data_IF_192828564611
#
_entry.id   IF_192828564611
#
_cell.length_a   1.000
_cell.length_b   1.000
_cell.length_c   1.000
_cell.angle_alpha   90.00
_cell.angle_beta   90.00
_cell.angle_gamma   90.00
#
_symmetry.space_group_name_H-M   'P 1'
#
loop_
_entity.id
_entity.type
_entity.pdbx_description
1 polymer ?
#
# COMPACT_ATOMS: atom_id res chain seq x y z
N UNK A 1 -16.74 20.98 34.22
CA UNK A 1 -14.79 20.69 33.60
C UNK A 1 -15.51 20.13 32.43
N UNK A 2 -16.17 20.19 31.36
CA UNK A 2 -15.69 20.15 29.84
C UNK A 2 -14.51 20.07 29.33
N UNK A 3 -13.34 18.92 29.03
CA UNK A 3 -12.54 19.09 28.90
C UNK A 3 -12.53 19.19 27.07
N UNK A 4 -12.73 20.60 26.45
CA UNK A 4 -13.08 20.65 24.95
C UNK A 4 -11.92 19.30 24.45
N UNK A 5 -12.37 18.58 23.66
CA UNK A 5 -11.44 17.61 22.62
C UNK A 5 -11.16 19.02 21.74
N UNK A 6 -9.89 19.54 21.70
CA UNK A 6 -9.59 20.70 20.03
C UNK A 6 -9.88 19.77 19.44
N UNK A 7 -10.72 20.24 17.89
CA UNK A 7 -11.06 19.35 16.99
C UNK A 7 -9.46 19.27 16.42
N UNK A 8 -9.08 18.25 16.32
CA UNK A 8 -7.83 17.39 15.62
C UNK A 8 -8.33 17.90 14.48
N UNK A 9 -7.89 18.93 13.46
CA UNK A 9 -7.59 18.65 12.08
C UNK A 9 -6.68 17.33 11.57
N UNK A 10 -7.72 16.24 11.30
CA UNK A 10 -6.76 15.44 10.60
C UNK A 10 -5.91 15.45 9.92
N UNK A 11 -4.13 15.31 10.15
CA UNK A 11 -3.62 15.25 9.19
C UNK A 11 -3.46 13.92 8.38
N UNK A 12 -3.13 14.25 6.76
CA UNK A 12 -3.52 13.17 6.19
C UNK A 12 -1.70 13.05 5.62
N UNK A 13 -1.17 11.72 5.35
CA UNK A 13 -0.05 12.05 4.66
C UNK A 13 -0.51 11.05 3.35
N UNK A 14 -0.06 11.87 2.07
CA UNK A 14 0.12 10.69 1.09
C UNK A 14 1.51 10.40 0.28
N UNK A 15 2.12 9.18 0.44
CA UNK A 15 3.07 8.97 0.38
C UNK A 15 3.42 9.00 -1.66
N UNK A 16 4.71 9.08 -1.98
CA UNK A 16 5.18 9.40 -3.12
C UNK A 16 7.03 7.88 -2.82
N UNK A 17 6.83 7.11 -3.45
CA UNK A 17 7.63 6.10 -4.11
C UNK A 17 8.04 5.84 -5.50
N UNK A 18 9.22 5.29 -5.61
CA UNK A 18 9.49 4.31 -7.09
C UNK A 18 9.60 3.21 -6.55
N UNK A 19 8.62 2.39 -7.14
CA UNK A 19 8.84 0.48 -6.86
C UNK A 19 9.64 0.03 -7.63
N UNK A 20 10.05 -1.10 -6.98
CA UNK A 20 11.29 -1.85 -8.21
C UNK A 20 10.75 -3.48 -7.69
N UNK A 21 11.16 -4.31 -8.82
CA UNK A 21 11.17 -5.77 -8.50
C UNK A 21 11.06 -6.71 -7.27
N UNK A 22 12.02 -5.46 -5.97
CA UNK A 22 12.69 -5.35 -4.81
C UNK A 22 11.48 -5.50 -3.78
N UNK A 23 10.57 -6.29 -3.22
CA UNK A 23 9.49 -6.22 -1.91
C UNK A 23 9.80 -5.67 -1.18
N UNK A 24 11.29 -6.29 -0.78
CA UNK A 24 11.97 -5.63 0.92
C UNK A 24 12.30 -4.39 0.46
N UNK A 25 13.25 -3.75 -0.90
CA UNK A 25 13.33 -2.40 -0.59
C UNK A 25 12.17 -1.63 -0.95
N UNK A 26 11.31 -1.91 -1.47
CA UNK A 26 9.85 -1.35 -1.48
C UNK A 26 9.02 -1.65 0.29
N UNK A 27 9.08 -2.49 0.70
CA UNK A 27 8.71 -2.76 2.17
C UNK A 27 9.76 -1.48 2.71
N UNK A 28 10.87 -1.95 2.85
CA UNK A 28 11.98 -1.15 4.02
C UNK A 28 11.09 1.13 3.46
N UNK A 29 10.88 1.14 1.90
CA UNK A 29 10.87 2.59 2.01
C UNK A 29 9.58 2.98 2.32
N UNK A 30 8.25 2.21 2.11
CA UNK A 30 7.08 2.64 2.60
C UNK A 30 7.31 2.39 4.28
N UNK A 31 7.62 1.67 4.74
CA UNK A 31 7.75 1.53 6.60
C UNK A 31 8.91 2.96 6.88
N UNK A 32 9.45 3.40 6.19
CA UNK A 32 9.68 5.06 6.66
C UNK A 32 9.17 6.04 6.38
N UNK A 33 8.88 5.79 5.39
CA UNK A 33 7.72 6.97 4.92
C UNK A 33 6.27 7.23 6.24
N UNK A 34 5.96 5.36 6.59
CA UNK A 34 4.73 5.71 7.37
C UNK A 34 5.39 5.82 8.81
N UNK A 35 6.28 5.75 9.16
CA UNK A 35 7.10 6.45 10.21
C UNK A 35 7.46 7.56 10.24
N UNK A 36 7.98 7.85 9.22
CA UNK A 36 7.87 9.57 8.92
C UNK A 36 6.23 10.22 9.43
N UNK A 37 5.41 10.04 8.41
CA UNK A 37 4.00 10.07 8.98
C UNK A 37 3.71 10.36 9.76
N UNK A 38 3.66 9.00 10.67
CA UNK A 38 3.28 8.46 12.29
C UNK A 38 3.80 9.69 13.26
N UNK A 39 5.44 10.32 13.07
CA UNK A 39 6.28 11.09 13.72
C UNK A 39 5.34 12.54 13.46
N UNK A 40 5.12 12.66 12.81
CA UNK A 40 3.85 14.11 12.12
C UNK A 40 2.69 13.89 13.10
N UNK A 41 2.23 12.69 13.31
CA UNK A 41 0.95 12.60 13.82
C UNK A 41 -0.27 12.78 12.63
N UNK A 42 0.33 12.43 11.70
CA UNK A 42 -0.74 11.86 10.90
C UNK A 42 -1.91 10.67 11.13
N UNK A 43 -2.86 10.81 11.15
CA UNK A 43 -4.20 9.76 11.05
C UNK A 43 -4.32 8.75 10.25
N UNK A 44 -3.69 8.80 8.92
CA UNK A 44 -3.91 8.43 7.63
C UNK A 44 -3.15 8.34 6.93
N UNK A 45 -2.18 7.11 6.55
CA UNK A 45 -1.14 7.15 5.09
C UNK A 45 -2.05 6.20 3.89
N UNK A 46 -1.90 7.47 2.70
CA UNK A 46 -1.69 6.43 1.41
C UNK A 46 -0.55 6.52 0.69
N UNK A 47 -0.56 5.18 0.56
CA UNK A 47 0.78 4.51 0.06
C UNK A 47 0.00 4.57 -1.88
N UNK A 48 1.32 4.34 -2.53
CA UNK A 48 0.74 4.81 -4.13
C UNK A 48 0.37 2.87 -4.28
N UNK A 49 -0.15 3.18 -5.93
CA UNK A 49 -0.52 1.91 -6.62
C UNK A 49 0.39 1.03 -6.78
N UNK A 50 0.78 0.02 -6.66
CA UNK A 50 1.76 -1.13 -7.09
C UNK A 50 2.76 -0.74 -5.90
N UNK A 51 2.45 -0.22 -4.68
CA UNK A 51 3.74 0.00 -3.76
C UNK A 51 4.03 -1.60 -3.29
N UNK A 52 4.07 -3.40 -3.36
CA UNK A 52 4.54 -4.03 -3.29
C UNK A 52 5.25 -4.24 -4.56
N UNK A 53 5.59 -4.55 -5.47
CA UNK A 53 6.83 -4.36 -6.19
C UNK A 53 5.89 -3.98 -7.94
N UNK A 54 6.87 -4.02 -9.40
CA UNK A 54 6.66 -3.58 -10.46
C UNK A 54 7.63 -4.92 -10.98
N UNK A 55 6.82 -5.70 -11.17
CA UNK A 55 7.87 -6.97 -12.22
C UNK A 55 8.17 -6.41 -13.68
N UNK A 56 8.97 -7.14 -13.89
CA UNK A 56 9.34 -6.74 -15.22
C UNK A 56 9.10 -7.99 -16.47
N UNK A 57 8.20 -9.26 -15.91
CA UNK A 57 7.47 -9.84 -16.70
C UNK A 57 6.04 -10.34 -16.09
N UNK A 58 4.95 -10.88 -17.02
CA UNK A 58 4.18 -11.10 -16.57
C UNK A 58 4.27 -12.56 -15.35
N UNK A 59 4.91 -13.24 -15.80
CA UNK A 59 5.73 -14.56 -15.16
C UNK A 59 6.14 -14.15 -13.89
N UNK A 60 7.04 -13.09 -13.69
CA UNK A 60 7.69 -12.73 -12.41
C UNK A 60 6.35 -12.46 -11.17
N UNK A 61 5.38 -11.26 -11.92
CA UNK A 61 4.61 -10.77 -11.28
C UNK A 61 3.57 -11.72 -10.72
N UNK A 62 2.99 -12.94 -11.45
CA UNK A 62 2.64 -13.90 -11.26
C UNK A 62 2.71 -14.71 -9.58
N UNK A 63 4.88 -14.70 -9.42
CA UNK A 63 5.44 -15.37 -8.95
C UNK A 63 5.44 -14.69 -7.53
N UNK A 64 5.42 -13.61 -7.73
CA UNK A 64 5.64 -12.29 -6.43
C UNK A 64 4.17 -11.91 -5.76
N UNK A 65 3.06 -12.06 -6.65
CA UNK A 65 1.68 -11.88 -5.91
C UNK A 65 1.74 -12.92 -4.55
N UNK A 66 0.81 -12.10 -4.21
CA UNK A 66 0.71 -12.69 -2.46
C UNK A 66 -1.26 -12.52 -2.13
N UNK A 67 -1.28 -12.99 -1.25
CA UNK A 67 -2.95 -13.50 -0.82
C UNK A 67 -2.91 -12.25 0.53
N UNK A 68 -4.08 -11.72 0.76
CA UNK A 68 -4.09 -10.51 2.32
C UNK A 68 -3.66 -10.96 3.09
N UNK A 69 -3.56 -12.87 3.48
CA UNK A 69 -3.09 -13.38 3.99
C UNK A 69 -1.73 -13.44 4.39
N UNK A 70 -0.87 -13.07 3.18
CA UNK A 70 0.67 -12.92 2.76
C UNK A 70 1.56 -12.59 4.04
N UNK A 71 3.01 -12.42 3.72
CA UNK A 71 3.52 -12.24 4.71
C UNK A 71 4.05 -10.87 4.28
N UNK A 72 3.74 -9.98 3.44
CA UNK A 72 3.79 -8.66 2.60
C UNK A 72 2.75 -8.08 3.70
N UNK A 73 1.71 -8.43 3.32
CA UNK A 73 0.13 -7.78 4.42
C UNK A 73 0.18 -7.42 6.06
N UNK A 74 0.66 -9.20 6.48
CA UNK A 74 1.24 -9.22 7.85
C UNK A 74 2.20 -7.85 8.21
N UNK A 75 3.22 -8.52 7.67
CA UNK A 75 3.91 -6.71 8.00
C UNK A 75 3.62 -4.89 8.07
N UNK A 76 2.47 -4.93 6.67
CA UNK A 76 2.00 -3.72 6.89
C UNK A 76 0.94 -3.63 8.15
N UNK A 77 0.09 -4.79 8.40
CA UNK A 77 -0.62 -4.55 9.60
C UNK A 77 0.47 -4.37 11.01
N UNK A 78 1.28 -5.33 10.80
CA UNK A 78 2.80 -5.02 12.05
C UNK A 78 2.70 -3.45 12.14
N UNK A 79 2.85 -2.83 11.17
CA UNK A 79 3.49 -1.33 10.89
C UNK A 79 2.63 -0.38 11.34
N UNK A 80 1.22 -1.04 10.93
CA UNK A 80 -0.44 -0.26 11.36
C UNK A 80 0.14 0.45 13.05
N UNK A 81 -0.06 -1.12 13.56
CA UNK A 81 -0.45 -1.45 14.60
C UNK A 81 0.91 -0.94 16.19
N UNK A 82 2.17 -0.68 15.06
CA UNK A 82 3.18 -0.13 15.69
C UNK A 82 3.33 1.24 15.40
N UNK A 83 2.95 1.89 14.69
CA UNK A 83 2.58 3.42 14.30
C UNK A 83 1.04 4.15 14.70
N UNK A 84 0.13 3.56 15.16
CA UNK A 84 -1.00 4.03 15.35
C UNK A 84 -1.84 4.67 14.41
N UNK A 85 -1.48 4.61 13.42
CA UNK A 85 -1.93 4.93 11.81
C UNK A 85 -2.96 4.39 11.26
N UNK A 86 -3.64 4.73 10.36
CA UNK A 86 -4.35 4.02 9.25
C UNK A 86 -3.88 4.07 8.14
N UNK A 87 -3.66 2.98 7.21
CA UNK A 87 -3.18 3.14 6.20
C UNK A 87 -3.69 2.72 5.08
N UNK A 88 -3.76 3.29 3.72
CA UNK A 88 -4.57 3.01 2.55
C UNK A 88 -3.47 2.23 1.42
N UNK A 89 -4.02 1.22 1.56
CA UNK A 89 -2.53 0.15 0.59
C UNK A 89 -3.23 0.54 -1.09
N UNK A 90 -2.71 1.41 -1.68
CA UNK A 90 -3.16 2.25 -3.22
C UNK A 90 -3.21 0.91 -4.41
N UNK A 91 -2.75 -0.05 -4.46
CA UNK A 91 -2.70 -1.41 -5.32
C UNK A 91 -1.85 -2.30 -5.16
N UNK A 92 -2.41 -3.57 -4.07
CA UNK A 92 -1.79 -4.82 -3.90
C UNK A 92 -1.98 -5.61 -5.01
N UNK A 93 -0.92 -6.52 -5.49
CA UNK A 93 -1.14 -7.70 -6.27
C UNK A 93 -1.49 -8.28 -5.76
N UNK A 94 -3.03 -8.83 -5.40
CA UNK A 94 -3.97 -9.76 -4.76
C UNK A 94 -3.83 -11.29 -5.60
N UNK A 95 -3.29 -12.02 -5.72
CA UNK A 95 -3.15 -14.00 -6.09
C UNK A 95 -4.69 -13.80 -5.81
N UNK A 96 -5.12 -14.76 -7.17
CA UNK A 96 -6.61 -14.65 -7.41
C UNK A 96 -6.60 -16.52 -7.16
N UNK A 97 -7.48 -17.56 -6.62
CA UNK A 97 -7.27 -18.76 -6.18
C UNK A 97 -6.99 -19.94 -7.01
N UNK A 98 -6.69 -21.07 -6.61
CA UNK A 98 -6.68 -21.84 -8.17
C UNK A 98 -7.51 -22.22 -8.86
N UNK A 99 -8.34 -21.92 -8.76
CA UNK A 99 -9.49 -21.52 -9.88
C UNK A 99 -9.64 -20.56 -11.07
N UNK A 100 -9.06 -19.34 -11.00
CA UNK A 100 -8.58 -18.33 -11.05
C UNK A 100 -7.43 -17.40 -10.89
N UNK A 101 -6.63 -17.90 -11.55
CA UNK A 101 -4.84 -17.58 -11.40
C UNK A 101 -4.64 -15.46 -11.62
N UNK A 102 -5.84 -15.40 -12.15
CA UNK A 102 -5.85 -14.21 -12.23
C UNK A 102 -5.33 -13.07 -11.21
N UNK A 103 -4.53 -12.05 -11.17
CA UNK A 103 -3.92 -11.50 -10.30
C UNK A 103 -4.72 -10.55 -10.13
N UNK A 104 -5.44 -9.66 -9.10
CA UNK A 104 -6.04 -8.19 -9.28
C UNK A 104 -5.37 -7.56 -8.41
N UNK A 105 -5.61 -6.07 -9.04
CA UNK A 105 -5.21 -5.13 -8.40
C UNK A 105 -6.10 -4.19 -7.19
N UNK A 106 -5.69 -4.83 -5.73
CA UNK A 106 -6.81 -4.75 -4.87
C UNK A 106 -6.63 -3.23 -4.22
N UNK A 107 -7.42 -2.29 -3.89
CA UNK A 107 -6.95 -1.25 -2.89
C UNK A 107 -7.44 -1.82 -1.74
N UNK A 108 -6.70 -1.84 -0.49
CA UNK A 108 -6.91 -2.43 1.05
C UNK A 108 -6.86 -0.83 1.75
N UNK A 109 -7.68 -1.15 2.69
CA UNK A 109 -7.50 -0.20 3.73
C UNK A 109 -7.65 -0.37 5.17
N UNK A 110 -5.96 -0.47 5.94
CA UNK A 110 -6.03 -1.29 7.34
C UNK A 110 -6.37 0.02 8.06
N UNK A 111 -6.32 -0.80 9.18
CA UNK A 111 -7.13 0.76 10.40
C UNK A 111 -6.12 0.40 11.41
N UNK A 112 -5.79 1.22 12.04
CA UNK A 112 -4.50 1.21 13.48
C UNK A 112 -4.46 0.33 14.05
N UNK A 113 -5.96 -0.60 14.05
CA UNK A 113 -5.31 -1.94 15.05
C UNK A 113 -4.44 -3.25 14.14
N UNK A 114 -4.68 -2.51 13.22
CA UNK A 114 -4.19 -3.85 11.95
C UNK A 114 -5.59 -4.67 11.62
N UNK A 115 -6.99 -4.39 11.59
CA UNK A 115 -8.02 -5.03 11.27
C UNK A 115 -7.77 -4.36 9.35
N UNK A 116 -8.08 -5.54 8.49
CA UNK A 116 -8.76 -4.70 7.28
C UNK A 116 -10.30 -4.95 7.21
N UNK A 117 -10.60 -3.91 6.47
CA UNK A 117 -11.44 -3.10 6.89
C UNK A 117 -12.32 -3.50 5.08
N UNK A 118 -11.95 -3.46 4.10
CA UNK A 118 -12.43 -3.28 2.94
C UNK A 118 -11.16 -3.87 1.92
N UNK A 119 -11.51 -4.77 1.26
CA UNK A 119 -10.87 -4.73 -0.19
C UNK A 119 -11.65 -4.60 -1.48
N UNK A 120 -11.32 -3.37 -1.77
CA UNK A 120 -11.96 -2.59 -2.79
C UNK A 120 -11.04 -2.91 -4.22
N UNK A 121 -11.69 -4.36 -4.87
CA UNK A 121 -11.03 -4.34 -6.55
C UNK A 121 -11.65 -3.54 -7.38
N UNK A 122 -11.05 -2.41 -8.59
CA UNK A 122 -11.64 -1.77 -9.46
C UNK A 122 -12.76 -2.56 -10.28
N UNK A 123 -14.04 -2.30 -10.28
CA UNK A 123 -15.25 -3.07 -11.16
C UNK A 123 -14.51 -2.35 -12.48
N UNK A 124 -13.33 -2.72 -12.72
CA UNK A 124 -13.13 -2.64 -14.42
C UNK A 124 -12.51 -4.09 -15.00
N UNK A 125 -13.66 -4.13 -15.97
CA UNK A 125 -13.31 -5.38 -16.86
C UNK A 125 -11.90 -5.43 -17.80
N UNK A 126 -11.19 -5.03 -16.91
CA UNK A 126 -9.97 -4.29 -17.61
C UNK A 126 -8.62 -3.96 -16.59
N UNK A 127 -8.31 -5.08 -15.69
CA UNK A 127 -7.05 -5.49 -15.47
C UNK A 127 -6.63 -6.35 -15.94
N UNK A 128 -6.43 -5.90 -17.63
CA UNK A 128 -5.34 -6.81 -18.23
C UNK A 128 -4.13 -5.98 -18.44
N UNK A 129 -2.92 -6.56 -18.08
CA UNK A 129 -1.78 -5.48 -18.04
C UNK A 129 -1.31 -5.87 -19.37
N UNK A 130 -1.40 -4.57 -20.48
CA UNK A 130 -0.68 -4.29 -21.54
C UNK A 130 -0.07 -3.57 -20.95
N UNK A 131 1.51 -3.56 -21.18
CA UNK A 131 3.04 -3.12 -21.09
C UNK A 131 2.89 -2.11 -21.67
N UNK A 132 2.81 -1.20 -20.58
CA UNK A 132 3.27 0.69 -20.72
C UNK A 132 4.64 0.48 -21.29
N UNK A 133 5.41 0.66 -22.21
CA UNK A 133 6.23 1.23 -22.45
C UNK A 133 6.78 2.37 -21.38
N UNK A 134 6.83 2.25 -19.96
CA UNK A 134 7.14 3.31 -18.91
C UNK A 134 8.65 3.70 -18.98
N UNK A 135 8.63 5.44 -19.80
CA UNK A 135 9.70 5.76 -19.19
C UNK A 135 10.09 6.00 -17.98
N UNK A 136 11.18 5.77 -17.30
CA UNK A 136 11.38 5.95 -15.64
C UNK A 136 11.40 7.87 -15.68
N UNK A 137 10.25 7.83 -14.64
CA UNK A 137 10.21 9.08 -13.99
C UNK A 137 11.43 8.93 -12.71
N UNK A 138 12.03 9.41 -12.89
CA UNK A 138 12.68 9.25 -11.43
C UNK A 138 12.64 11.04 -10.78
N UNK A 139 11.79 10.51 -9.73
CA UNK A 139 11.44 11.98 -8.71
C UNK A 139 11.95 11.28 -7.23
N UNK A 140 12.17 11.75 -6.18
CA UNK A 140 12.41 11.32 -5.17
C UNK A 140 11.36 10.95 -4.45
N UNK A 141 11.72 9.65 -3.53
CA UNK A 141 10.77 9.89 -2.48
C UNK A 141 10.26 10.20 -1.58
N UNK A 142 9.01 10.36 -1.09
CA UNK A 142 8.75 11.84 -0.11
C UNK A 142 7.71 11.18 0.09
N UNK A 143 7.30 12.13 1.44
CA UNK A 143 5.66 12.22 2.13
C UNK A 143 5.27 13.51 1.80
N UNK A 144 4.03 13.83 1.24
CA UNK A 144 3.33 15.16 0.90
C UNK A 144 2.14 15.09 2.11
N UNK A 145 2.03 16.17 3.38
CA UNK A 145 1.20 16.22 4.50
C UNK A 145 -0.04 16.82 3.99
#
# INVERSE_FOLDING_TARGET
MASAVEALKPLIAVCQMTSTSDKEENFSTCSRLVREAAARRAAVVFLPEAFDYIGGSTEETLSLAETLEGDLMQRYRGLTRACGVWLSLGGFHEKGSDEDPRISNSHVIVDAAGGILNSCTPVTDRAAYTVLEGRRCREPSGVIM
#
